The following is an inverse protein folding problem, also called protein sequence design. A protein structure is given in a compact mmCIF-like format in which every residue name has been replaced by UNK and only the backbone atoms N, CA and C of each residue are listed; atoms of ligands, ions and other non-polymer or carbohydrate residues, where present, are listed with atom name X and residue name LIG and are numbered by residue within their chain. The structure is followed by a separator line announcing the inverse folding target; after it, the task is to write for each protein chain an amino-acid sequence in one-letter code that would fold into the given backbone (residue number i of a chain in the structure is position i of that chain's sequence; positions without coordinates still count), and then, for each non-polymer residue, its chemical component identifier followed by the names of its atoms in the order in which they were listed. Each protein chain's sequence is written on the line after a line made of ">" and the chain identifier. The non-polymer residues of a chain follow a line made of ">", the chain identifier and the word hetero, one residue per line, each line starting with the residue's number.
data_IF_145453704820
#
_entry.id   IF_145453704820
#
_cell.length_a   1.000
_cell.length_b   1.000
_cell.length_c   1.000
_cell.angle_alpha   90.00
_cell.angle_beta   90.00
_cell.angle_gamma   90.00
#
_symmetry.space_group_name_H-M   'P 1'
#
loop_
_entity.id
_entity.type
_entity.pdbx_description
1 polymer ?
#
# COMPACT_ATOMS: atom_id res chain seq x y z
N UNK A 1 -31.07 -13.60 37.16
CA UNK A 1 -31.39 -12.91 36.39
C UNK A 1 -29.86 -12.18 35.83
N UNK A 2 -29.28 -11.58 34.40
CA UNK A 2 -28.29 -11.06 34.00
C UNK A 2 -29.05 -9.40 34.24
N UNK A 3 -27.86 -8.64 34.49
CA UNK A 3 -28.17 -7.47 34.66
C UNK A 3 -28.93 -6.57 33.92
N UNK A 4 -29.15 -6.90 32.79
CA UNK A 4 -29.59 -6.26 31.42
C UNK A 4 -31.40 -6.46 31.93
N UNK A 5 -31.62 -7.63 32.28
CA UNK A 5 -32.86 -8.22 32.69
C UNK A 5 -33.60 -7.49 33.88
N UNK A 6 -32.86 -7.02 34.68
CA UNK A 6 -33.37 -6.19 35.35
C UNK A 6 -33.26 -4.73 35.87
N UNK A 7 -32.61 -4.23 34.63
CA UNK A 7 -32.89 -2.47 34.59
C UNK A 7 -33.69 -2.33 33.38
N UNK A 8 -34.31 -3.24 32.59
CA UNK A 8 -35.16 -3.27 31.48
C UNK A 8 -34.73 -2.78 30.37
N UNK A 9 -33.02 -2.98 29.94
CA UNK A 9 -32.65 -1.67 29.00
C UNK A 9 -32.53 -2.97 27.86
N UNK A 10 -32.80 -2.28 26.46
CA UNK A 10 -33.35 -3.28 25.42
C UNK A 10 -32.25 -4.32 25.04
N UNK A 11 -32.38 -5.42 24.65
CA UNK A 11 -31.47 -6.15 24.29
C UNK A 11 -30.76 -5.67 23.07
N UNK A 12 -29.28 -5.41 23.17
CA UNK A 12 -28.30 -5.06 22.46
C UNK A 12 -28.80 -5.88 20.90
N UNK A 13 -28.90 -5.01 19.67
CA UNK A 13 -29.23 -5.80 18.36
C UNK A 13 -28.88 -7.04 18.41
N UNK A 14 -29.31 -8.05 18.21
CA UNK A 14 -28.42 -9.49 17.42
C UNK A 14 -27.52 -9.05 16.63
N UNK A 15 -26.49 -9.51 16.85
CA UNK A 15 -24.98 -8.87 16.03
C UNK A 15 -25.25 -10.16 14.47
N UNK A 16 -25.20 -9.35 13.90
CA UNK A 16 -25.33 -9.62 12.45
C UNK A 16 -24.19 -11.16 12.31
N UNK A 17 -23.90 -12.21 11.36
CA UNK A 17 -22.96 -13.49 11.35
C UNK A 17 -21.55 -11.95 10.78
N UNK A 18 -20.84 -12.29 11.92
CA UNK A 18 -19.04 -11.97 11.73
C UNK A 18 -18.55 -12.99 10.34
N UNK A 19 -18.18 -12.17 9.65
CA UNK A 19 -17.44 -12.44 8.01
C UNK A 19 -15.77 -12.43 8.93
N UNK A 20 -15.18 -13.64 8.70
CA UNK A 20 -13.76 -13.77 8.79
C UNK A 20 -12.70 -13.13 7.67
N UNK A 21 -12.09 -12.33 8.05
CA UNK A 21 -11.19 -11.13 6.55
C UNK A 21 -9.91 -12.32 6.08
N UNK A 22 -9.82 -12.03 5.04
CA UNK A 22 -8.33 -12.10 4.59
C UNK A 22 -7.45 -10.71 4.15
N UNK A 23 -6.75 -11.17 5.04
CA UNK A 23 -5.79 -9.30 4.65
C UNK A 23 -4.25 -9.81 4.04
N UNK A 24 -4.09 -9.02 3.46
CA UNK A 24 -2.80 -8.83 2.49
C UNK A 24 -2.01 -7.27 3.18
N UNK A 25 -0.85 -7.54 3.79
CA UNK A 25 -0.02 -6.39 4.35
C UNK A 25 1.20 -5.95 3.33
N UNK A 26 1.22 -5.23 2.34
CA UNK A 26 1.88 -4.96 1.26
C UNK A 26 3.36 -4.11 1.74
N UNK A 27 4.36 -4.24 1.28
CA UNK A 27 5.62 -3.34 1.98
C UNK A 27 5.74 -3.07 0.33
N UNK A 28 5.69 -1.60 -0.02
CA UNK A 28 5.93 -1.25 -1.46
C UNK A 28 7.49 -0.95 -1.65
N UNK A 29 7.95 -0.82 -3.13
CA UNK A 29 9.37 -0.16 -2.61
C UNK A 29 9.23 1.65 -2.47
N UNK A 30 9.66 2.55 -1.90
CA UNK A 30 11.49 1.93 -1.75
C UNK A 30 11.58 1.79 -0.36
N UNK A 31 10.98 0.76 0.67
CA UNK A 31 11.92 0.56 1.91
C UNK A 31 13.01 0.03 1.43
N UNK A 32 13.99 -0.06 2.39
CA UNK A 32 15.53 -0.82 2.11
C UNK A 32 15.58 -2.32 2.12
N UNK A 33 16.32 -2.93 1.30
CA UNK A 33 16.33 -3.98 1.27
C UNK A 33 16.92 -5.25 2.65
N UNK A 34 17.35 -4.27 3.27
CA UNK A 34 18.26 -5.24 4.31
C UNK A 34 17.44 -4.79 5.63
N UNK A 35 16.47 -4.41 5.63
CA UNK A 35 15.68 -3.93 6.70
C UNK A 35 14.26 -4.19 6.80
N UNK A 36 13.78 -5.23 7.69
CA UNK A 36 12.31 -5.74 7.70
C UNK A 36 11.29 -4.37 7.86
N UNK A 37 10.03 -4.01 7.54
CA UNK A 37 9.25 -3.30 7.50
C UNK A 37 8.75 -3.26 8.84
N UNK A 38 8.56 -2.49 9.83
CA UNK A 38 8.33 -2.11 11.13
C UNK A 38 6.74 -2.59 11.58
N UNK A 39 6.33 -1.50 10.28
CA UNK A 39 4.96 -1.38 10.08
C UNK A 39 4.12 -2.89 10.08
N UNK A 40 4.68 -3.37 9.23
CA UNK A 40 4.45 -4.64 8.54
C UNK A 40 4.45 -5.81 10.18
N UNK A 41 6.09 -5.49 10.81
CA UNK A 41 6.02 -6.65 11.76
C UNK A 41 5.58 -6.78 12.92
N UNK A 42 4.75 -5.47 12.93
CA UNK A 42 3.84 -5.06 13.96
C UNK A 42 2.36 -5.33 13.75
N UNK A 43 1.70 -4.81 12.60
CA UNK A 43 0.29 -5.36 11.90
C UNK A 43 0.01 -6.10 12.12
N UNK A 44 0.76 -7.09 11.11
CA UNK A 44 0.55 -8.47 10.86
C UNK A 44 0.31 -10.06 12.12
N UNK A 45 0.74 -9.57 13.15
CA UNK A 45 0.86 -10.05 13.78
C UNK A 45 -0.55 -9.92 14.91
N UNK A 46 -0.37 -8.40 15.00
CA UNK A 46 -2.02 -7.45 15.78
C UNK A 46 -3.02 -8.03 14.40
N UNK A 47 -3.12 -8.60 13.85
CA UNK A 47 -4.43 -8.59 12.92
C UNK A 47 -4.65 -9.74 13.10
N UNK A 48 -3.44 -10.85 12.96
CA UNK A 48 -3.70 -12.39 13.02
C UNK A 48 -4.03 -12.91 14.46
N UNK A 49 -4.18 -11.80 15.67
CA UNK A 49 -4.56 -12.41 17.06
C UNK A 49 -6.17 -11.85 17.10
N UNK A 50 -6.73 -11.36 16.08
CA UNK A 50 -8.03 -11.26 16.06
C UNK A 50 -8.85 -12.56 15.55
N UNK A 51 -9.93 -13.14 16.21
CA UNK A 51 -11.34 -13.94 15.48
C UNK A 51 -11.56 -13.24 14.41
N UNK A 52 -11.86 -12.02 14.66
CA UNK A 52 -12.57 -11.56 12.96
C UNK A 52 -11.12 -11.46 11.65
N UNK A 53 -10.29 -12.70 12.11
CA UNK A 53 -9.56 -12.26 10.52
C UNK A 53 -8.98 -14.00 10.57
N UNK A 54 -9.15 -14.61 9.40
CA UNK A 54 -8.85 -16.10 8.88
C UNK A 54 -7.52 -16.35 8.50
N UNK A 55 -6.84 -14.88 7.58
CA UNK A 55 -5.45 -15.10 7.16
C UNK A 55 -4.78 -13.43 6.94
N UNK A 56 -3.67 -13.74 7.16
CA UNK A 56 -3.12 -12.16 6.55
C UNK A 56 -1.57 -12.73 6.49
N UNK A 57 -1.31 -12.70 4.95
CA UNK A 57 -0.15 -12.56 4.22
C UNK A 57 0.64 -10.83 4.12
N UNK A 58 1.83 -11.12 4.14
CA UNK A 58 2.88 -10.40 4.28
C UNK A 58 3.70 -9.99 2.80
N UNK A 59 3.42 -9.33 1.87
CA UNK A 59 4.24 -8.75 0.77
C UNK A 59 5.09 -7.82 0.88
N UNK A 60 6.56 -8.30 0.72
CA UNK A 60 7.38 -7.31 0.38
C UNK A 60 7.57 -7.31 -1.18
N UNK A 61 7.03 -6.34 -1.46
CA UNK A 61 6.56 -5.97 -2.78
C UNK A 61 8.16 -4.79 -2.93
N UNK A 62 8.52 -4.54 -1.98
CA UNK A 62 9.82 -3.74 -2.48
C UNK A 62 11.07 -4.81 -2.70
N UNK A 63 11.30 -5.80 -2.02
CA UNK A 63 11.99 -7.02 -2.43
C UNK A 63 11.70 -7.21 -3.98
N UNK A 64 10.69 -7.80 -3.98
CA UNK A 64 10.25 -8.26 -5.81
C UNK A 64 10.48 -7.07 -6.62
N UNK A 65 10.08 -5.93 -6.34
CA UNK A 65 10.76 -4.89 -7.53
C UNK A 65 12.30 -4.89 -7.76
N UNK A 66 13.02 -5.05 -6.74
CA UNK A 66 14.70 -4.92 -6.87
C UNK A 66 14.89 -6.18 -7.72
N UNK A 67 14.43 -7.31 -7.34
CA UNK A 67 14.29 -8.77 -8.65
C UNK A 67 13.90 -8.65 -9.65
N UNK A 68 12.63 -8.02 -9.61
CA UNK A 68 12.05 -7.96 -11.11
C UNK A 68 12.78 -6.77 -11.94
N UNK A 69 13.23 -6.03 -11.46
CA UNK A 69 14.50 -4.76 -11.96
C UNK A 69 15.89 -5.85 -12.20
N UNK A 70 16.58 -6.45 -11.64
CA UNK A 70 17.63 -6.82 -11.94
C UNK A 70 17.73 -7.88 -12.88
N UNK A 71 16.48 -8.92 -13.00
CA UNK A 71 16.15 -10.03 -13.80
C UNK A 71 15.67 -9.29 -15.73
N UNK A 72 15.13 -8.15 -15.05
CA UNK A 72 14.54 -7.56 -16.37
C UNK A 72 15.31 -6.84 -17.26
N UNK A 73 16.70 -6.50 -16.41
CA UNK A 73 18.00 -6.12 -16.71
C UNK A 73 19.16 -6.68 -17.63
N UNK A 74 18.72 -7.85 -17.09
CA UNK A 74 19.75 -8.65 -17.29
C UNK A 74 20.55 -8.11 -16.10
N UNK A 75 20.55 -8.21 -14.98
CA UNK A 75 21.57 -7.46 -13.84
C UNK A 75 22.52 -6.17 -13.83
N UNK A 76 21.82 -5.56 -15.31
CA UNK A 76 22.66 -4.05 -15.17
C UNK A 76 21.99 -3.44 -14.23
N UNK A 77 20.51 -3.10 -13.90
CA UNK A 77 20.64 -2.40 -12.55
C UNK A 77 20.83 -3.32 -11.23
N UNK A 78 20.82 -3.07 -9.74
CA UNK A 78 21.73 -4.03 -8.81
C UNK A 78 20.96 -3.32 -7.49
N UNK A 79 21.06 -3.91 -6.53
CA UNK A 79 20.88 -3.30 -5.29
C UNK A 79 21.34 -1.80 -4.49
N UNK A 80 22.91 -1.56 -5.22
CA UNK A 80 23.16 -0.26 -5.32
C UNK A 80 23.01 0.71 -5.76
N UNK A 81 21.99 0.72 -7.46
CA UNK A 81 20.85 1.34 -7.88
C UNK A 81 19.76 1.76 -7.38
N UNK A 82 19.12 0.75 -6.29
CA UNK A 82 18.08 0.60 -5.38
C UNK A 82 18.15 1.66 -4.18
N UNK A 83 19.35 1.18 -3.64
CA UNK A 83 19.88 1.65 -2.36
C UNK A 83 20.10 3.55 -2.93
N UNK A 84 20.89 4.17 -4.17
CA UNK A 84 20.62 5.43 -4.56
C UNK A 84 19.46 5.82 -4.27
N UNK A 85 18.01 5.47 -4.92
CA UNK A 85 16.59 5.75 -4.67
C UNK A 85 16.35 6.01 -3.18
N UNK A 86 16.40 5.00 -2.23
CA UNK A 86 16.03 4.78 -0.90
C UNK A 86 16.72 5.77 0.06
N UNK A 87 18.09 6.14 -0.37
CA UNK A 87 18.74 6.89 0.38
C UNK A 87 18.43 8.36 -0.55
N UNK A 88 17.98 8.65 -1.13
CA UNK A 88 17.27 9.96 -1.75
C UNK A 88 18.18 10.78 -2.74
N UNK A 89 19.14 10.07 -3.40
CA UNK A 89 19.75 10.89 -3.98
C UNK A 89 19.59 12.19 -5.06
N UNK A 90 18.63 12.34 -5.56
CA UNK A 90 17.56 13.47 -5.92
C UNK A 90 16.54 13.18 -5.24
N UNK A 91 15.83 14.08 -4.95
CA UNK A 91 14.10 14.28 -4.33
C UNK A 91 13.18 13.79 -5.22
N UNK A 92 12.27 12.90 -4.54
CA UNK A 92 11.04 12.20 -5.47
C UNK A 92 11.60 11.27 -6.75
N UNK A 93 12.98 10.83 -6.96
CA UNK A 93 13.02 10.49 -8.05
C UNK A 93 12.38 9.08 -7.63
N UNK A 94 11.95 8.14 -6.40
CA UNK A 94 11.43 7.16 -6.41
C UNK A 94 10.11 7.14 -6.55
N UNK A 95 9.31 8.31 -6.77
CA UNK A 95 8.38 9.01 -6.90
C UNK A 95 7.93 8.72 -8.09
N UNK A 96 9.15 9.38 -8.25
CA UNK A 96 9.13 9.82 -10.06
C UNK A 96 9.06 8.29 -11.00
N UNK A 97 9.41 7.71 -10.72
CA UNK A 97 10.03 5.95 -10.96
C UNK A 97 8.25 5.46 -11.33
N UNK A 98 7.41 5.29 -10.82
CA UNK A 98 6.00 4.94 -10.20
C UNK A 98 5.31 5.97 -10.63
N UNK A 99 5.21 7.37 -11.00
CA UNK A 99 4.33 7.81 -12.25
C UNK A 99 3.83 7.46 -13.04
N UNK A 100 4.10 6.55 -13.89
CA UNK A 100 3.67 5.99 -15.33
C UNK A 100 2.68 4.37 -14.84
N UNK A 101 2.82 4.23 -13.52
CA UNK A 101 1.91 3.28 -13.03
C UNK A 101 0.87 3.95 -12.77
N UNK A 102 0.48 4.95 -12.30
CA UNK A 102 -0.69 5.71 -11.64
C UNK A 102 -1.14 6.52 -12.81
N UNK A 103 -0.67 7.63 -13.72
CA UNK A 103 -0.78 8.51 -14.18
C UNK A 103 -0.68 8.06 -15.67
N UNK A 104 -0.21 7.04 -16.19
CA UNK A 104 0.28 6.88 -17.69
C UNK A 104 1.40 7.40 -17.97
N UNK A 105 2.02 6.20 -18.88
CA UNK A 105 3.66 6.01 -19.47
C UNK A 105 3.21 7.59 -20.50
N UNK A 106 4.10 8.40 -19.84
CA UNK A 106 4.87 9.14 -20.60
C UNK A 106 6.79 8.67 -21.25
N UNK A 107 7.33 9.33 -22.29
CA UNK A 107 8.50 9.16 -22.66
C UNK A 107 8.93 9.91 -21.07
N UNK A 108 10.23 9.43 -20.44
CA UNK A 108 10.83 9.72 -19.14
C UNK A 108 12.08 10.68 -19.80
N UNK A 109 12.58 10.31 -20.60
CA UNK A 109 13.85 11.40 -20.80
C UNK A 109 13.14 12.45 -21.51
N UNK A 110 13.95 13.69 -21.41
CA UNK A 110 13.28 15.40 -21.31
C UNK A 110 12.39 15.58 -20.93
N UNK A 111 11.53 14.61 -20.10
CA UNK A 111 10.47 15.34 -18.75
C UNK A 111 11.04 16.78 -17.73
N UNK A 112 9.90 17.16 -17.59
CA UNK A 112 10.81 18.24 -16.85
C UNK A 112 11.51 17.68 -15.24
N UNK A 113 10.66 16.50 -15.05
CA UNK A 113 11.86 16.04 -13.92
C UNK A 113 13.03 15.41 -14.23
N UNK A 114 13.04 14.99 -15.31
CA UNK A 114 14.23 14.02 -15.64
C UNK A 114 15.42 15.43 -15.88
N UNK A 115 14.91 16.42 -16.74
CA UNK A 115 15.67 18.13 -17.34
C UNK A 115 15.70 18.30 -16.16
N UNK A 116 15.14 19.12 -15.12
CA UNK A 116 15.61 19.36 -13.84
C UNK A 116 16.41 18.76 -12.93
N UNK A 117 16.19 17.10 -12.89
CA UNK A 117 17.30 16.42 -12.23
C UNK A 117 18.65 16.02 -12.52
N UNK A 118 18.47 16.34 -14.18
CA UNK A 118 19.78 16.07 -14.95
C UNK A 118 20.97 17.13 -14.95
N UNK A 119 20.17 18.19 -14.84
CA UNK A 119 20.30 19.69 -14.78
C UNK A 119 21.44 19.69 -13.29
N UNK A 120 20.42 19.44 -12.51
CA UNK A 120 21.53 19.06 -11.32
C UNK A 120 22.75 18.29 -11.06
N UNK A 121 22.96 17.53 -11.99
CA UNK A 121 24.00 16.23 -12.32
C UNK A 121 23.87 15.31 -11.58
N UNK A 122 22.52 15.01 -11.27
CA UNK A 122 22.16 13.81 -11.31
C UNK A 122 21.94 12.63 -12.43
N UNK A 123 22.35 11.40 -11.73
CA UNK A 123 22.27 10.80 -13.12
C UNK A 123 21.40 9.42 -12.79
N UNK A 124 20.31 9.84 -13.43
CA UNK A 124 19.07 9.21 -14.01
C UNK A 124 18.81 7.96 -14.99
N UNK A 125 19.88 7.20 -15.77
CA UNK A 125 19.92 6.34 -16.07
C UNK A 125 19.26 5.18 -15.52
N UNK A 126 19.86 4.96 -14.08
CA UNK A 126 18.87 3.57 -13.95
C UNK A 126 17.16 3.95 -13.59
N UNK A 127 16.94 4.96 -12.94
CA UNK A 127 16.04 5.28 -13.15
C UNK A 127 14.97 5.30 -13.73
N UNK A 128 15.52 5.96 -14.58
CA UNK A 128 15.04 5.59 -16.40
C UNK A 128 13.98 4.47 -17.03
N UNK A 129 15.03 3.08 -16.70
CA UNK A 129 14.72 1.84 -16.82
C UNK A 129 14.03 1.41 -15.98
N UNK A 130 13.66 1.74 -14.19
CA UNK A 130 12.92 2.13 -13.57
C UNK A 130 11.52 2.19 -13.90
N UNK A 131 11.99 3.50 -14.42
CA UNK A 131 10.18 4.07 -14.70
C UNK A 131 9.75 3.82 -15.98
N UNK A 132 10.15 2.76 -16.71
CA UNK A 132 9.43 1.84 -17.77
C UNK A 132 9.17 1.08 -17.20
N UNK A 133 9.68 0.08 -16.45
CA UNK A 133 9.28 -1.46 -16.03
C UNK A 133 8.46 -0.90 -14.83
N UNK A 134 8.13 0.01 -14.01
CA UNK A 134 7.56 0.08 -12.99
C UNK A 134 5.26 -0.38 -13.27
N UNK A 135 5.12 0.21 -14.21
CA UNK A 135 3.50 -0.27 -14.79
C UNK A 135 3.28 -1.67 -14.96
N UNK A 136 4.78 -2.16 -16.02
CA UNK A 136 4.10 -3.35 -15.68
C UNK A 136 4.26 -4.26 -14.57
N UNK A 137 5.03 -3.94 -13.38
CA UNK A 137 5.42 -4.38 -12.14
C UNK A 137 4.01 -3.97 -11.13
N UNK A 138 3.32 -3.25 -11.47
CA UNK A 138 2.18 -3.10 -10.68
C UNK A 138 1.22 -3.55 -11.43
N UNK A 139 0.74 -3.59 -12.31
CA UNK A 139 0.09 -4.05 -12.95
C UNK A 139 0.03 -6.15 -12.54
N UNK A 140 1.19 -6.51 -12.30
CA UNK A 140 1.63 -7.97 -12.35
C UNK A 140 1.12 -8.20 -10.99
N UNK A 141 1.59 -7.42 -10.00
CA UNK A 141 1.52 -7.51 -8.29
C UNK A 141 -0.41 -7.25 -8.06
N UNK A 142 -0.93 -6.36 -8.63
CA UNK A 142 -2.09 -6.39 -8.40
C UNK A 142 -2.92 -7.40 -9.18
N UNK A 143 -2.54 -7.99 -10.44
CA UNK A 143 -3.59 -9.19 -10.66
C UNK A 143 -2.97 -10.08 -9.66
N UNK A 144 -2.03 -10.57 -9.42
CA UNK A 144 -1.59 -10.99 -8.26
C UNK A 144 -3.01 -11.13 -7.39
N UNK A 145 -2.29 -10.40 -6.45
CA UNK A 145 -3.68 -9.94 -5.28
C UNK A 145 -4.83 -9.70 -5.17
N UNK A 146 -5.11 -9.53 -6.54
CA UNK A 146 -6.92 -9.31 -7.04
C UNK A 146 -7.24 -11.42 -7.05
N UNK A 147 -6.54 -11.88 -7.62
CA UNK A 147 -6.78 -13.15 -7.43
C UNK A 147 -6.60 -13.95 -6.19
N UNK A 148 -5.86 -13.06 -5.17
CA UNK A 148 -5.52 -14.19 -4.23
C UNK A 148 -7.10 -14.20 -2.88
N UNK A 149 -8.29 -13.22 -3.43
CA UNK A 149 -9.56 -13.53 -3.00
C UNK A 149 -8.82 -12.83 -1.45
N UNK A 150 -8.43 -11.68 -1.31
CA UNK A 150 -8.07 -10.56 -0.09
C UNK A 150 -9.25 -9.99 0.03
N UNK A 151 -10.07 -9.88 2.00
CA UNK A 151 -11.15 -8.75 1.88
C UNK A 151 -9.99 -7.48 2.22
N UNK A 152 -8.77 -7.34 2.28
CA UNK A 152 -8.70 -6.04 2.23
C UNK A 152 -6.36 -6.19 2.11
N UNK A 153 -6.73 -5.37 1.43
CA UNK A 153 -4.83 -4.80 0.88
C UNK A 153 -4.64 -3.65 1.39
N UNK A 154 -3.84 -3.45 2.31
CA UNK A 154 -3.12 -2.46 3.04
C UNK A 154 -1.81 -2.40 2.53
N UNK A 155 -1.32 -1.00 2.59
CA UNK A 155 -0.01 -0.90 2.17
C UNK A 155 0.51 0.11 2.80
N UNK A 156 1.85 0.19 3.19
CA UNK A 156 2.80 0.89 4.26
C UNK A 156 3.35 1.95 3.06
N UNK A 157 3.39 3.39 3.24
CA UNK A 157 3.93 4.61 2.91
C UNK A 157 4.45 5.06 3.44
N UNK A 158 5.93 5.32 3.77
CA UNK A 158 7.31 5.62 4.53
C UNK A 158 8.35 6.53 3.41
N UNK A 159 8.36 7.64 3.13
CA UNK A 159 9.31 8.56 2.31
C UNK A 159 8.19 8.45 0.64
N UNK A 160 9.36 7.81 -0.24
CA UNK A 160 8.88 7.83 -2.08
C UNK A 160 7.69 6.55 -2.03
N UNK A 161 7.07 6.07 -0.95
CA UNK A 161 6.42 5.25 -0.96
C UNK A 161 5.11 5.81 -1.32
N UNK A 162 4.69 6.63 -2.09
CA UNK A 162 3.36 7.38 -2.36
C UNK A 162 2.85 6.42 -3.74
N UNK A 163 3.65 7.31 -4.88
CA UNK A 163 2.74 6.96 -5.75
C UNK A 163 2.75 5.08 -6.44
N UNK A 164 4.33 4.47 -5.85
CA UNK A 164 3.99 2.94 -6.21
C UNK A 164 2.43 2.21 -5.36
N UNK A 165 2.17 2.71 -4.05
CA UNK A 165 1.04 2.60 -3.56
C UNK A 165 -0.14 2.79 -3.37
N UNK A 166 -0.23 4.02 -4.14
CA UNK A 166 -1.54 4.21 -5.10
C UNK A 166 -1.90 4.04 -6.13
N UNK A 167 -0.93 3.89 -6.98
CA UNK A 167 -0.88 3.01 -8.21
C UNK A 167 -1.00 1.00 -8.12
N UNK A 168 -0.66 0.50 -7.01
CA UNK A 168 -1.26 -0.54 -6.69
C UNK A 168 -2.76 -0.66 -6.51
N UNK A 169 -2.91 0.57 -5.14
CA UNK A 169 -4.85 0.56 -4.85
C UNK A 169 -5.54 0.72 -6.33
N UNK A 170 -5.21 1.89 -7.07
CA UNK A 170 -5.83 2.18 -8.35
C UNK A 170 -6.30 0.97 -9.23
N UNK A 171 -4.92 -0.16 -9.56
CA UNK A 171 -5.10 -1.04 -10.19
C UNK A 171 -5.88 -2.30 -9.86
N UNK A 172 -5.79 -2.46 -8.50
CA UNK A 172 -6.31 -3.16 -7.72
C UNK A 172 -8.13 -2.58 -7.86
N UNK A 173 -8.66 -1.98 -7.64
CA UNK A 173 -10.27 -1.38 -8.06
C UNK A 173 -10.27 -1.63 -9.07
N UNK A 174 -9.35 -1.61 -9.99
CA UNK A 174 -10.50 -1.21 -11.45
C UNK A 174 -10.46 -3.81 -11.82
N UNK A 175 -9.52 -4.79 -10.96
CA UNK A 175 -9.69 -5.56 -11.15
C UNK A 175 -10.35 -6.47 -10.36
N UNK A 176 -10.43 -5.77 -9.09
CA UNK A 176 -11.23 -6.20 -7.62
C UNK A 176 -11.81 -5.09 -7.05
N UNK A 177 -13.17 -4.59 -6.81
CA UNK A 177 -13.43 -3.21 -6.97
C UNK A 177 -14.16 -3.31 -5.59
N UNK A 178 -14.43 -5.00 -5.24
CA UNK A 178 -14.61 -5.14 -3.81
C UNK A 178 -13.63 -5.51 -2.49
N UNK A 179 -12.55 -5.54 -3.16
CA UNK A 179 -10.89 -5.54 -1.83
C UNK A 179 -11.56 -4.07 -1.41
N UNK A 180 -10.98 -4.11 -0.06
CA UNK A 180 -11.03 -2.54 0.65
C UNK A 180 -9.42 -2.22 0.75
N UNK A 181 -8.88 -0.78 -0.03
CA UNK A 181 -7.85 -0.52 0.16
C UNK A 181 -7.09 0.25 1.17
N UNK A 182 -6.11 0.16 2.09
CA UNK A 182 -5.90 1.03 3.05
C UNK A 182 -4.64 1.44 2.75
N UNK A 183 -4.04 2.69 3.22
CA UNK A 183 -2.65 2.98 3.37
C UNK A 183 -2.58 3.63 4.45
N UNK A 184 -1.19 3.34 5.37
CA UNK A 184 -0.82 4.28 6.41
C UNK A 184 0.85 3.80 6.30
N UNK A 185 1.30 4.65 7.25
CA UNK A 185 2.31 4.98 7.54
C UNK A 185 2.85 6.65 7.65
N UNK A 186 4.28 6.82 7.59
CA UNK A 186 4.52 8.41 7.90
C UNK A 186 4.14 9.59 7.01
N UNK A 187 3.68 8.85 5.70
CA UNK A 187 2.97 9.68 4.67
C UNK A 187 1.59 9.94 5.16
N UNK A 188 1.16 9.10 5.91
CA UNK A 188 -0.36 9.28 5.84
C UNK A 188 -0.72 10.27 6.91
N UNK A 189 0.23 10.78 7.60
CA UNK A 189 0.13 11.04 9.03
C UNK A 189 -0.37 12.71 8.90
N UNK A 190 -1.03 13.46 9.75
CA UNK A 190 -1.60 14.30 9.97
C UNK A 190 -2.38 14.99 8.24
N UNK A 191 -2.14 16.67 7.51
CA UNK A 191 -2.59 16.97 6.72
C UNK A 191 -2.42 16.08 5.12
N UNK A 192 -1.22 15.40 5.08
CA UNK A 192 -0.50 14.51 4.05
C UNK A 192 -1.54 13.65 3.94
N UNK A 193 -2.14 12.73 5.46
CA UNK A 193 -2.98 11.68 5.43
C UNK A 193 -4.76 11.83 4.60
N UNK A 194 -4.97 13.30 5.52
CA UNK A 194 -6.62 14.23 4.88
C UNK A 194 -6.36 14.18 3.15
N UNK A 195 -5.23 14.82 2.54
CA UNK A 195 -4.57 14.81 1.62
C UNK A 195 -4.78 13.60 0.32
N UNK A 196 -3.94 13.04 0.91
CA UNK A 196 -4.78 11.82 0.08
C UNK A 196 -6.24 10.96 0.22
N UNK A 197 -6.28 10.71 1.09
CA UNK A 197 -7.97 10.30 1.26
C UNK A 197 -8.80 11.17 0.39
N UNK A 198 -8.75 12.53 0.45
CA UNK A 198 -9.75 13.46 -0.50
C UNK A 198 -9.04 13.09 -2.15
N UNK A 199 -7.98 13.44 -2.45
CA UNK A 199 -7.67 13.40 -3.60
C UNK A 199 -8.07 11.80 -4.73
N UNK A 200 -7.39 10.57 -3.92
CA UNK A 200 -7.64 9.30 -4.14
C UNK A 200 -9.00 8.47 -3.79
N UNK A 201 -9.90 9.14 -4.46
CA UNK A 201 -10.72 7.83 -3.95
C UNK A 201 -11.03 6.84 -4.44
N UNK A 202 -9.95 5.77 -4.99
CA UNK A 202 -9.57 4.10 -5.08
C UNK A 202 -8.89 3.71 -3.63
N UNK A 203 -8.52 4.79 -2.45
CA UNK A 203 -8.57 4.21 -1.22
C UNK A 203 -9.92 4.43 -0.41
N UNK A 204 -10.09 3.26 0.08
CA UNK A 204 -10.87 3.37 0.78
C UNK A 204 -10.76 3.86 2.62
N UNK A 205 -9.85 3.68 2.95
CA UNK A 205 -9.21 4.09 4.16
C UNK A 205 -7.65 4.45 3.84
N UNK A 206 -7.32 5.79 5.01
CA UNK A 206 -6.13 6.03 4.92
C UNK A 206 -6.05 6.35 6.75
N UNK A 207 -5.08 4.98 7.23
CA UNK A 207 -4.77 5.12 8.74
C UNK A 207 -3.56 6.48 8.98
N UNK A 208 -4.05 7.41 10.03
CA UNK A 208 -3.24 8.52 10.38
C UNK A 208 -2.97 7.87 11.82
N UNK A 209 -1.56 8.65 12.00
CA UNK A 209 -1.12 7.81 13.55
C UNK A 209 -0.60 6.52 13.70
N UNK A 210 -0.43 6.09 14.71
CA UNK A 210 -0.20 4.93 15.39
C UNK A 210 -1.21 3.80 14.94
N UNK A 211 -0.82 3.30 14.01
CA UNK A 211 -1.67 2.20 13.60
C UNK A 211 -2.47 0.88 14.41
N UNK A 212 -1.66 0.12 14.98
CA UNK A 212 -1.27 -0.92 16.36
C UNK A 212 -2.97 -0.55 16.81
N UNK A 213 -3.69 0.76 17.46
CA UNK A 213 -5.04 0.41 17.67
C UNK A 213 -6.19 0.93 16.67
N UNK A 214 -5.09 1.72 15.38
CA UNK A 214 -6.64 1.98 14.38
C UNK A 214 -7.14 1.04 13.70
N UNK A 215 -5.74 -0.05 13.00
CA UNK A 215 -5.93 -1.24 12.22
C UNK A 215 -6.77 -2.13 12.52
N UNK A 216 -6.19 -2.49 13.69
CA UNK A 216 -7.59 -3.65 14.43
C UNK A 216 -8.86 -3.21 14.50
N UNK A 217 -8.93 -2.10 15.06
CA UNK A 217 -10.61 -1.51 14.88
C UNK A 217 -11.26 -1.42 13.77
N UNK A 218 -10.48 -1.05 12.31
CA UNK A 218 -10.84 -1.13 11.69
C UNK A 218 -11.24 -2.36 10.81
N UNK A 219 -10.51 -3.91 11.32
CA UNK A 219 -10.98 -4.93 10.98
C UNK A 219 -12.03 -5.25 11.23
N UNK A 220 -12.14 -5.24 12.95
CA UNK A 220 -13.58 -5.86 13.72
C UNK A 220 -15.11 -4.93 12.83
N UNK A 221 -14.51 -3.41 12.16
CA UNK A 221 -15.47 -2.93 12.10
C UNK A 221 -15.88 -3.74 10.72
N UNK A 222 -14.99 -3.73 9.64
CA UNK A 222 -15.09 -4.34 7.95
C UNK A 222 -15.93 -5.88 8.06
N UNK A 223 -15.58 -6.59 9.07
CA UNK A 223 -15.66 -7.83 9.99
C UNK A 223 -17.63 -8.24 10.27
N UNK A 224 -17.98 -6.51 9.93
CA UNK A 224 -19.43 -6.73 10.54
C UNK A 224 -20.12 -5.67 9.79
N UNK A 225 -19.74 -5.47 8.47
CA UNK A 225 -20.17 -4.18 7.89
C UNK A 225 -20.44 -5.54 6.16
N UNK A 226 -21.36 -5.57 5.46
CA UNK A 226 -21.30 -5.95 4.16
C UNK A 226 -20.33 -5.99 3.19
N UNK A 227 -19.76 -6.55 2.39
CA UNK A 227 -18.67 -5.96 1.45
C UNK A 227 -19.77 -4.98 0.27
N UNK A 228 -19.15 -4.21 -0.22
CA UNK A 228 -19.54 -2.81 -1.12
C UNK A 228 -20.15 -2.05 -0.19
N UNK A 229 -20.62 -1.68 0.80
CA UNK A 229 -21.40 -0.71 1.66
C UNK A 229 -19.79 0.35 2.26
N UNK A 230 -19.58 0.81 1.57
CA UNK A 230 -18.30 2.12 1.74
C UNK A 230 -18.89 2.67 2.70
N UNK A 231 -18.29 3.18 4.13
CA UNK A 231 -18.91 3.56 5.19
C UNK A 231 -18.90 5.68 4.62
N UNK A 232 -20.54 6.10 4.98
CA UNK A 232 -20.36 7.66 4.76
C UNK A 232 -19.50 8.39 5.13
#
# INVERSE_FOLDING_TARGET
>A
MPTTEFLGLPEAPERGPVRTLRVALVCMPWAALDMPSMAISTLAPAARALEEVDAVDTVYANIRWADHVHERTGGAIGSADYGRIVDGYYVATGEWIFSPALYGFEEPVGSAFHTAATGSGADLRAAVEMYRLSSGFVDALAGELAAGGYDLVGMTSTFDQNMPSLALARALKERAPGVVTVMGGANCDDVQGEALHRNFSFLDYVVRGEGESVFPALLRLLARTEPGAAPA
#
